data_IF_364980798031
#
_entry.id   IF_364980798031
#
_cell.length_a   1.000
_cell.length_b   1.000
_cell.length_c   1.000
_cell.angle_alpha   90.00
_cell.angle_beta   90.00
_cell.angle_gamma   90.00
#
_symmetry.space_group_name_H-M   'P 1'
#
loop_
_entity.id
_entity.type
_entity.pdbx_description
1 polymer ?
#
# COMPACT_ATOMS: atom_id res chain seq x y z
N UNK A 1 0.05 8.36 -55.39
CA UNK A 1 0.06 9.92 -55.37
C UNK A 1 -1.22 10.37 -55.42
N UNK A 2 -1.58 11.82 -54.47
CA UNK A 2 -3.25 12.27 -54.53
C UNK A 2 -3.27 13.46 -55.34
N UNK A 3 -3.80 14.66 -55.65
CA UNK A 3 -5.02 14.84 -55.18
C UNK A 3 -6.13 15.24 -56.14
N UNK A 4 -7.57 15.44 -55.50
CA UNK A 4 -7.89 16.77 -55.43
C UNK A 4 -9.26 17.45 -54.94
N UNK A 5 -9.49 17.88 -54.11
CA UNK A 5 -10.52 18.86 -53.59
C UNK A 5 -12.20 18.72 -53.93
N UNK A 6 -12.97 18.52 -52.90
CA UNK A 6 -14.53 18.85 -53.06
C UNK A 6 -14.90 19.39 -51.53
N UNK A 7 -15.27 20.60 -51.57
CA UNK A 7 -16.25 21.37 -50.65
C UNK A 7 -17.48 20.68 -50.16
N UNK A 8 -17.42 20.55 -48.89
CA UNK A 8 -18.97 20.66 -48.41
C UNK A 8 -19.45 21.94 -47.42
N UNK A 9 -20.48 22.57 -47.65
CA UNK A 9 -21.31 23.39 -47.24
C UNK A 9 -21.73 23.47 -45.16
N UNK A 10 -21.51 24.45 -44.96
CA UNK A 10 -22.15 25.00 -43.48
C UNK A 10 -23.55 24.84 -43.32
N UNK A 11 -24.14 23.56 -42.38
CA UNK A 11 -25.77 24.50 -41.85
C UNK A 11 -25.69 23.57 -40.11
N UNK A 12 -26.12 25.08 -39.73
CA UNK A 12 -26.13 25.31 -38.57
C UNK A 12 -28.22 25.20 -38.25
N UNK A 13 -27.65 24.67 -36.86
CA UNK A 13 -28.58 24.06 -36.21
C UNK A 13 -29.09 24.56 -34.67
N UNK A 14 -29.51 25.11 -33.94
CA UNK A 14 -29.92 25.43 -32.59
C UNK A 14 -30.63 24.15 -31.96
N UNK A 15 -30.72 24.52 -30.30
CA UNK A 15 -31.61 23.39 -29.97
C UNK A 15 -33.01 22.88 -29.15
N UNK A 16 -33.46 21.90 -28.55
CA UNK A 16 -34.81 21.77 -27.81
C UNK A 16 -34.79 21.95 -26.60
N UNK A 17 -35.88 22.37 -25.78
CA UNK A 17 -36.02 22.68 -24.32
C UNK A 17 -37.29 21.39 -24.18
N UNK A 18 -37.34 21.32 -22.87
CA UNK A 18 -37.66 20.13 -21.83
C UNK A 18 -39.13 19.73 -21.97
N UNK A 19 -39.89 18.52 -21.94
CA UNK A 19 -41.42 18.66 -20.92
C UNK A 19 -41.92 17.98 -21.67
N UNK A 20 -42.68 16.77 -21.47
CA UNK A 20 -43.12 16.21 -20.20
C UNK A 20 -43.82 14.87 -20.45
N UNK A 21 -43.73 13.84 -19.66
CA UNK A 21 -44.84 12.77 -19.25
C UNK A 21 -44.57 11.48 -19.51
N UNK A 22 -43.77 10.65 -18.92
CA UNK A 22 -44.34 9.29 -18.20
C UNK A 22 -44.81 8.12 -18.85
N UNK A 23 -43.59 6.88 -18.65
CA UNK A 23 -44.13 5.75 -17.97
C UNK A 23 -42.76 4.99 -16.94
N UNK A 24 -43.66 5.03 -15.65
CA UNK A 24 -43.27 4.09 -14.78
C UNK A 24 -41.98 3.01 -15.11
N UNK A 25 -40.75 3.02 -14.27
CA UNK A 25 -40.31 1.97 -13.77
C UNK A 25 -40.24 2.23 -12.20
N UNK A 26 -40.77 1.01 -11.43
CA UNK A 26 -39.96 1.51 -9.72
C UNK A 26 -38.82 1.38 -8.99
N UNK A 27 -38.21 2.54 -8.80
CA UNK A 27 -37.36 2.75 -7.65
C UNK A 27 -37.59 2.73 -6.60
N UNK A 28 -37.59 1.46 -6.20
CA UNK A 28 -37.53 1.39 -4.24
C UNK A 28 -36.50 2.24 -3.60
N UNK A 29 -36.77 3.02 -3.10
CA UNK A 29 -36.04 3.62 -1.98
C UNK A 29 -35.20 3.25 -1.37
N UNK A 30 -33.64 3.08 -1.81
CA UNK A 30 -32.00 2.86 -1.27
C UNK A 30 -32.11 3.65 -0.09
N UNK A 31 -32.20 4.03 0.71
CA UNK A 31 -32.43 5.16 2.23
C UNK A 31 -30.51 5.00 1.46
N UNK A 32 -29.68 6.59 1.43
CA UNK A 32 -28.50 6.42 1.55
C UNK A 32 -28.26 5.92 3.03
N UNK A 33 -27.56 4.71 3.25
CA UNK A 33 -26.63 4.49 4.46
C UNK A 33 -25.09 5.08 4.46
N UNK A 34 -24.76 5.75 4.99
CA UNK A 34 -23.83 6.17 5.45
C UNK A 34 -22.70 4.99 5.48
N UNK A 35 -21.18 4.93 4.95
CA UNK A 35 -20.44 4.13 5.05
C UNK A 35 -19.19 4.31 6.07
N UNK A 36 -19.53 3.83 6.73
CA UNK A 36 -18.01 3.97 7.52
C UNK A 36 -17.08 5.06 8.08
N UNK A 37 -17.08 5.17 9.26
CA UNK A 37 -15.94 5.67 10.28
C UNK A 37 -14.17 5.40 9.62
N UNK A 38 -14.11 6.34 8.49
CA UNK A 38 -12.57 6.16 7.85
C UNK A 38 -11.67 6.57 8.76
N UNK A 39 -10.71 5.97 9.03
CA UNK A 39 -9.04 5.91 9.73
C UNK A 39 -9.16 7.55 9.22
N UNK A 40 -8.24 8.18 10.07
CA UNK A 40 -8.04 9.40 9.21
C UNK A 40 -7.05 9.25 8.28
N UNK A 41 -6.79 9.74 7.12
CA UNK A 41 -5.83 10.09 5.44
C UNK A 41 -5.06 10.58 6.24
N UNK A 42 -3.82 10.45 7.01
CA UNK A 42 -2.34 11.37 7.48
C UNK A 42 -1.73 11.54 6.12
N UNK A 43 -1.34 12.47 6.33
CA UNK A 43 -0.17 13.42 5.80
C UNK A 43 1.00 14.06 6.36
N UNK A 44 2.36 13.96 5.69
CA UNK A 44 3.33 14.53 6.34
C UNK A 44 3.61 15.98 5.61
N UNK A 45 3.39 16.81 6.46
CA UNK A 45 4.11 18.17 5.78
C UNK A 45 5.47 18.04 5.28
N UNK A 46 6.23 18.70 4.28
CA UNK A 46 6.97 18.62 3.40
C UNK A 46 8.05 19.66 3.37
N UNK A 47 7.03 20.95 4.00
CA UNK A 47 7.68 22.35 4.13
C UNK A 47 6.90 22.77 4.55
N UNK A 48 7.64 24.18 5.56
CA UNK A 48 6.44 24.68 6.52
C UNK A 48 5.98 25.55 5.91
N UNK A 49 4.38 25.88 6.07
CA UNK A 49 4.01 26.78 5.47
C UNK A 49 3.16 27.81 6.60
N UNK A 50 3.15 29.34 5.93
CA UNK A 50 2.65 29.82 7.21
C UNK A 50 1.32 30.10 6.48
N UNK A 51 -0.13 30.09 7.39
CA UNK A 51 -1.82 30.77 7.05
C UNK A 51 -1.44 31.65 6.53
N UNK A 52 -1.97 32.14 5.62
CA UNK A 52 -2.42 33.47 5.07
C UNK A 52 -3.63 34.03 5.42
N UNK A 53 -4.42 33.13 5.59
CA UNK A 53 -6.45 33.70 5.90
C UNK A 53 -6.15 32.50 7.47
N UNK A 54 -7.57 32.85 7.86
CA UNK A 54 -8.41 32.58 9.19
C UNK A 54 -8.53 31.15 8.96
N UNK A 55 -9.25 30.68 7.52
CA UNK A 55 -9.50 29.50 6.78
C UNK A 55 -8.51 28.25 6.83
N UNK A 56 -7.10 28.89 6.79
CA UNK A 56 -6.01 28.40 6.22
C UNK A 56 -5.18 27.52 7.50
N UNK A 57 -4.68 26.64 7.42
CA UNK A 57 -3.97 25.86 8.24
C UNK A 57 -2.77 26.26 8.28
N UNK A 58 -1.55 26.19 9.10
CA UNK A 58 -0.25 26.70 8.78
C UNK A 58 0.45 25.00 8.96
N UNK A 59 1.35 25.04 8.56
CA UNK A 59 2.24 23.64 8.59
C UNK A 59 3.72 24.27 8.69
N UNK A 60 4.11 22.91 9.62
CA UNK A 60 5.60 22.45 10.02
C UNK A 60 6.36 21.59 9.45
N UNK A 61 7.80 21.57 8.64
CA UNK A 61 7.75 20.44 8.06
C UNK A 61 7.70 19.31 9.10
N UNK A 62 7.44 17.67 8.43
CA UNK A 62 7.26 16.71 9.66
C UNK A 62 6.29 16.55 10.15
N UNK A 63 5.49 17.94 10.52
CA UNK A 63 4.06 17.77 10.77
C UNK A 63 3.26 16.72 10.03
N UNK A 64 2.11 16.08 10.88
CA UNK A 64 1.37 15.43 10.54
C UNK A 64 -0.09 15.92 10.57
N UNK A 65 -0.73 15.91 9.50
CA UNK A 65 -1.97 16.52 8.90
C UNK A 65 -3.33 15.03 8.74
N UNK A 66 -3.97 15.53 9.34
CA UNK A 66 -5.06 14.51 9.10
C UNK A 66 -5.80 14.80 7.77
N UNK A 67 -6.34 14.47 6.69
CA UNK A 67 -6.87 15.03 5.14
C UNK A 67 -7.84 14.57 5.65
N UNK A 68 -9.26 15.68 5.73
CA UNK A 68 -10.63 15.83 5.84
C UNK A 68 -11.52 15.22 4.42
N UNK A 69 -10.41 16.07 3.37
CA UNK A 69 -10.76 15.71 1.81
C UNK A 69 -9.92 16.66 0.79
N UNK A 70 -9.96 15.96 -0.09
CA UNK A 70 -9.03 16.27 -1.82
C UNK A 70 -10.03 17.20 -2.64
N UNK A 71 -11.64 17.23 -2.19
CA UNK A 71 -12.44 17.82 -3.44
C UNK A 71 -12.00 19.72 -3.06
N UNK A 72 -11.42 19.77 -4.05
CA UNK A 72 -11.54 21.18 -4.82
C UNK A 72 -13.05 22.15 -4.75
N UNK A 73 -14.00 21.64 -4.21
CA UNK A 73 -15.65 21.85 -4.03
C UNK A 73 -15.64 22.25 -3.08
N UNK A 74 -14.49 21.36 -2.03
CA UNK A 74 -15.07 21.33 -0.39
C UNK A 74 -13.90 22.68 0.65
N UNK A 75 -12.52 22.89 -0.81
CA UNK A 75 -11.53 23.30 -0.37
C UNK A 75 -11.76 25.05 -1.07
N UNK A 76 -12.34 25.11 -2.08
CA UNK A 76 -12.84 26.29 -2.66
C UNK A 76 -11.75 26.60 -3.52
N UNK A 77 -10.63 26.05 -3.42
CA UNK A 77 -9.26 26.17 -4.92
C UNK A 77 -8.63 24.60 -4.84
N UNK A 78 -8.69 24.81 -6.39
CA UNK A 78 -7.58 23.87 -6.82
C UNK A 78 -6.48 23.38 -6.55
N UNK A 79 -5.86 22.61 -5.80
CA UNK A 79 -4.12 22.30 -5.70
C UNK A 79 -4.39 22.89 -3.97
N UNK A 80 -5.75 22.86 -3.20
CA UNK A 80 -6.00 22.96 -1.84
C UNK A 80 -6.79 22.07 -1.23
N UNK A 81 -6.39 21.16 -0.14
CA UNK A 81 -7.08 20.02 0.81
C UNK A 81 -7.50 20.78 1.56
N UNK A 82 -9.23 19.77 2.45
CA UNK A 82 -9.18 20.24 3.75
C UNK A 82 -8.59 19.01 4.52
N UNK A 83 -7.76 19.72 6.10
CA UNK A 83 -7.72 19.31 6.71
C UNK A 83 -7.68 19.48 8.55
N UNK A 84 -7.20 18.76 8.75
CA UNK A 84 -7.09 18.90 10.63
C UNK A 84 -5.36 18.42 11.33
N UNK A 85 -5.31 19.69 12.25
CA UNK A 85 -3.91 19.75 13.16
C UNK A 85 -4.18 19.82 14.34
N UNK A 86 -4.25 18.77 15.22
CA UNK A 86 -4.95 18.79 16.67
C UNK A 86 -6.38 18.94 16.54
N UNK A 87 -6.92 20.50 17.19
CA UNK A 87 -8.08 20.56 17.24
C UNK A 87 -8.31 21.79 15.88
N UNK A 88 -7.50 22.50 15.18
CA UNK A 88 -7.75 23.26 14.45
C UNK A 88 -8.03 21.94 12.70
N UNK A 89 -9.10 22.87 11.92
CA UNK A 89 -9.41 22.64 11.16
C UNK A 89 -9.21 23.73 9.70
N UNK A 90 -8.54 23.36 8.70
CA UNK A 90 -8.42 24.40 7.95
C UNK A 90 -7.82 23.94 6.44
N UNK A 91 -7.96 24.73 5.42
CA UNK A 91 -7.03 24.01 4.28
C UNK A 91 -5.87 24.36 4.22
N UNK A 92 -4.95 23.61 3.39
CA UNK A 92 -3.39 24.00 3.18
C UNK A 92 -3.20 23.36 1.67
N UNK A 93 -2.08 23.51 1.09
CA UNK A 93 -1.43 23.42 -0.35
C UNK A 93 -1.54 22.15 -0.69
N UNK A 94 -1.65 21.04 -1.26
CA UNK A 94 -2.12 19.75 -1.33
C UNK A 94 -0.09 19.54 -1.66
N UNK A 95 0.33 20.13 -2.35
CA UNK A 95 1.50 19.96 -2.68
C UNK A 95 2.75 20.02 -1.66
N UNK A 96 2.69 20.53 -0.39
CA UNK A 96 3.07 20.91 0.44
C UNK A 96 3.00 19.78 1.52
N UNK A 97 2.67 18.41 1.49
CA UNK A 97 2.59 17.41 1.94
C UNK A 97 2.31 16.28 0.98
N UNK A 98 2.82 15.23 1.24
CA UNK A 98 3.29 14.20 1.02
C UNK A 98 2.66 12.55 1.60
N UNK A 99 1.95 11.76 0.91
CA UNK A 99 2.80 10.12 1.57
C UNK A 99 4.20 10.45 1.65
N UNK A 100 4.07 10.13 3.63
CA UNK A 100 5.40 10.25 3.86
C UNK A 100 5.90 8.33 3.72
N UNK A 101 6.92 8.17 3.06
CA UNK A 101 7.26 7.08 3.47
C UNK A 101 7.66 6.79 5.08
N UNK A 102 6.43 5.96 5.74
CA UNK A 102 6.52 6.29 6.72
C UNK A 102 7.55 5.14 7.96
N UNK A 103 8.05 4.35 7.07
CA UNK A 103 9.51 3.45 7.26
C UNK A 103 9.76 4.14 8.60
N UNK A 104 10.55 5.35 7.90
CA UNK A 104 11.58 6.04 9.11
C UNK A 104 10.94 6.50 10.28
N UNK A 105 9.46 6.73 10.18
CA UNK A 105 9.02 7.17 11.72
C UNK A 105 7.61 6.16 12.27
N UNK A 106 7.27 4.66 11.37
CA UNK A 106 6.38 3.36 12.26
C UNK A 106 6.70 3.27 13.58
N UNK A 107 8.11 3.54 13.79
CA UNK A 107 8.33 3.18 15.31
C UNK A 107 8.44 4.34 16.62
N UNK A 108 7.77 5.74 16.12
CA UNK A 108 8.04 7.21 16.69
C UNK A 108 6.43 7.17 17.10
N UNK A 109 5.49 6.91 16.04
CA UNK A 109 4.20 6.77 15.85
C UNK A 109 3.70 5.41 16.17
N UNK A 110 3.41 4.70 16.83
CA UNK A 110 3.15 3.19 17.16
C UNK A 110 3.86 2.35 17.56
N UNK A 111 3.55 2.58 19.11
CA UNK A 111 4.27 1.31 19.92
C UNK A 111 4.31 -0.35 19.32
N UNK A 112 4.82 -0.20 18.16
CA UNK A 112 4.55 -1.59 17.82
C UNK A 112 5.71 -2.05 17.69
N UNK A 113 5.30 -3.34 19.07
CA UNK A 113 6.84 -4.31 18.94
C UNK A 113 6.50 -5.78 18.45
N UNK A 114 7.85 -5.62 17.27
CA UNK A 114 6.76 -7.23 16.67
C UNK A 114 7.62 -8.33 17.70
N UNK A 115 6.39 -9.71 17.52
CA UNK A 115 6.94 -10.68 18.18
C UNK A 115 8.35 -10.58 18.27
N UNK A 116 9.20 -11.14 19.14
CA UNK A 116 10.75 -11.52 19.40
C UNK A 116 10.78 -13.30 19.45
N UNK A 117 11.30 -13.70 18.69
CA UNK A 117 11.38 -15.20 18.71
C UNK A 117 12.87 -15.66 18.58
N UNK A 118 13.26 -16.28 19.53
CA UNK A 118 14.54 -17.06 19.78
C UNK A 118 14.97 -18.26 18.79
N UNK A 119 16.28 -17.59 18.21
CA UNK A 119 16.26 -18.69 17.15
C UNK A 119 15.98 -20.33 17.69
N UNK A 120 16.72 -20.63 18.61
CA UNK A 120 16.51 -22.15 19.39
C UNK A 120 15.00 -22.55 18.97
N UNK A 121 13.86 -21.65 18.86
CA UNK A 121 12.71 -21.73 18.59
C UNK A 121 12.21 -22.71 17.01
N UNK A 122 13.15 -21.94 16.46
CA UNK A 122 13.04 -22.63 15.22
C UNK A 122 13.63 -23.57 14.63
N UNK A 123 12.38 -23.91 14.09
CA UNK A 123 13.49 -25.42 13.54
C UNK A 123 13.41 -25.11 12.24
N UNK A 124 14.91 -24.93 11.23
CA UNK A 124 14.84 -24.40 9.90
C UNK A 124 15.46 -25.88 9.29
N UNK A 125 14.13 -25.88 8.04
CA UNK A 125 14.36 -26.91 6.74
C UNK A 125 15.09 -26.24 5.44
N UNK A 126 14.50 -26.87 4.63
CA UNK A 126 15.15 -26.48 3.00
C UNK A 126 15.35 -24.96 3.05
N UNK A 127 15.78 -24.64 1.93
CA UNK A 127 16.08 -22.99 0.99
C UNK A 127 15.06 -23.18 0.25
N UNK A 128 14.03 -22.17 0.53
CA UNK A 128 13.24 -21.69 -0.48
C UNK A 128 12.87 -20.91 -1.95
N UNK A 129 14.28 -19.82 -0.98
CA UNK A 129 14.24 -18.88 -2.00
C UNK A 129 15.53 -18.36 -2.24
N UNK A 130 16.23 -17.91 -2.82
CA UNK A 130 17.58 -16.87 -2.82
C UNK A 130 17.26 -16.30 -3.88
N UNK A 131 17.93 -14.76 -3.51
CA UNK A 131 17.61 -13.85 -4.29
C UNK A 131 18.89 -12.46 -3.82
N UNK A 132 18.55 -11.38 -4.20
CA UNK A 132 18.93 -9.98 -4.04
C UNK A 132 18.31 -9.40 -2.28
N UNK A 133 17.24 -10.53 -1.84
CA UNK A 133 17.13 -10.41 -0.35
C UNK A 133 17.36 -10.99 0.49
N UNK A 134 18.24 -11.80 0.24
CA UNK A 134 18.89 -12.86 1.19
C UNK A 134 18.53 -14.57 1.25
N UNK A 135 18.67 -15.05 1.81
CA UNK A 135 17.67 -16.50 1.57
C UNK A 135 16.89 -16.52 2.43
N UNK A 136 15.78 -17.70 2.04
CA UNK A 136 14.26 -18.35 2.97
C UNK A 136 14.40 -19.23 2.88
N UNK A 137 14.10 -19.77 4.03
CA UNK A 137 14.17 -20.98 4.82
C UNK A 137 12.39 -21.49 4.79
N UNK A 138 12.23 -22.72 4.89
CA UNK A 138 11.47 -23.46 5.01
C UNK A 138 11.58 -23.51 6.44
N UNK A 139 10.34 -23.63 7.67
CA UNK A 139 10.81 -23.45 8.69
C UNK A 139 9.02 -23.92 9.48
N UNK A 140 9.58 -24.53 11.17
CA UNK A 140 8.50 -25.03 11.69
C UNK A 140 8.70 -23.94 12.81
N UNK A 141 7.47 -23.35 13.82
CA UNK A 141 7.68 -22.32 15.04
C UNK A 141 6.25 -22.35 15.31
N UNK A 142 6.48 -23.13 16.68
CA UNK A 142 4.99 -23.67 17.68
C UNK A 142 3.94 -24.85 17.00
N UNK A 143 4.59 -25.68 16.28
CA UNK A 143 3.69 -26.14 15.47
C UNK A 143 3.14 -25.68 13.98
N UNK A 144 3.98 -24.77 13.70
CA UNK A 144 3.21 -24.16 12.26
C UNK A 144 4.50 -23.71 11.57
N UNK A 145 4.03 -24.43 10.37
CA UNK A 145 5.34 -23.62 9.04
C UNK A 145 5.45 -22.51 8.53
N UNK A 146 6.40 -21.93 8.96
CA UNK A 146 6.79 -19.90 8.42
C UNK A 146 7.98 -20.40 7.12
N UNK A 147 7.90 -19.27 6.81
CA UNK A 147 9.29 -19.10 5.64
C UNK A 147 9.86 -17.76 6.82
N UNK A 148 11.08 -18.10 6.77
CA UNK A 148 12.03 -17.43 7.66
C UNK A 148 13.08 -17.20 6.57
N UNK A 149 13.07 -15.78 6.43
CA UNK A 149 13.80 -14.68 5.69
C UNK A 149 15.19 -13.99 6.18
N UNK A 150 15.98 -15.05 6.49
CA UNK A 150 17.15 -14.28 7.17
C UNK A 150 17.79 -13.30 6.36
N UNK A 151 18.29 -12.19 7.43
CA UNK A 151 18.63 -10.56 7.19
C UNK A 151 20.03 -10.85 5.88
N UNK A 152 20.39 -9.77 4.99
CA UNK A 152 21.24 -9.91 4.49
C UNK A 152 22.45 -9.10 5.27
N UNK A 153 23.37 -10.30 5.39
CA UNK A 153 24.49 -9.42 6.45
C UNK A 153 25.53 -9.05 4.85
N UNK A 154 26.06 -7.68 4.92
CA UNK A 154 26.98 -7.41 4.11
C UNK A 154 28.49 -7.44 5.17
N UNK A 155 29.21 -8.12 4.66
CA UNK A 155 30.37 -8.48 5.68
C UNK A 155 31.32 -6.82 5.86
N UNK A 156 30.89 -5.74 5.00
CA UNK A 156 31.45 -4.06 5.29
C UNK A 156 30.48 -3.44 5.83
N UNK A 157 29.24 -3.60 5.92
CA UNK A 157 28.16 -3.35 6.47
C UNK A 157 28.24 -3.02 8.04
N UNK A 158 27.65 -2.08 8.87
CA UNK A 158 27.94 -2.15 10.34
C UNK A 158 26.86 -3.35 10.83
N UNK A 159 26.66 -3.95 11.50
CA UNK A 159 25.83 -4.94 12.08
C UNK A 159 24.40 -4.03 12.84
N UNK A 160 24.76 -2.93 13.25
CA UNK A 160 23.44 -1.94 14.13
C UNK A 160 22.61 -1.65 12.51
N UNK A 161 23.19 -1.54 11.79
CA UNK A 161 22.46 -1.25 10.48
C UNK A 161 21.61 -2.17 9.98
N UNK A 162 22.21 -3.33 9.83
CA UNK A 162 21.85 -4.11 9.92
C UNK A 162 20.54 -4.78 10.02
N UNK A 163 20.85 -4.08 11.48
CA UNK A 163 19.75 -4.71 12.58
C UNK A 163 18.23 -3.74 12.67
N UNK A 164 18.87 -2.28 12.49
CA UNK A 164 17.84 -1.19 12.57
C UNK A 164 17.12 -1.38 11.00
N UNK A 165 17.45 -1.90 9.68
CA UNK A 165 17.00 -2.34 9.06
C UNK A 165 15.90 -3.84 8.90
N UNK A 166 16.11 -4.85 9.71
CA UNK A 166 15.38 -5.70 10.05
C UNK A 166 14.32 -5.35 11.01
N UNK A 167 14.33 -4.18 11.87
CA UNK A 167 13.28 -4.09 12.55
C UNK A 167 12.53 -2.90 11.94
N UNK A 168 12.87 -2.12 11.34
CA UNK A 168 11.87 -1.39 10.04
C UNK A 168 11.16 -1.99 9.32
N UNK A 169 11.59 -3.25 8.66
CA UNK A 169 11.07 -3.93 7.95
C UNK A 169 9.49 -4.30 8.75
N UNK A 170 9.60 -4.81 9.90
CA UNK A 170 9.71 -6.29 10.55
C UNK A 170 8.09 -5.53 10.86
N UNK A 171 8.43 -3.85 11.94
CA UNK A 171 7.27 -2.47 11.85
C UNK A 171 6.28 -2.84 10.55
N UNK A 172 7.11 -2.24 9.91
CA UNK A 172 6.35 -2.36 8.60
C UNK A 172 5.08 -3.74 8.20
N UNK A 173 5.62 -4.50 8.33
CA UNK A 173 4.90 -5.77 8.09
C UNK A 173 3.77 -5.77 9.31
N UNK A 174 4.24 -5.65 10.52
CA UNK A 174 3.21 -5.44 11.67
C UNK A 174 1.71 -4.86 11.12
N UNK A 175 2.21 -3.61 10.99
CA UNK A 175 0.82 -2.92 9.75
C UNK A 175 0.27 -3.18 8.95
N UNK A 176 0.25 -4.16 8.32
CA UNK A 176 -0.02 -4.96 6.70
C UNK A 176 -1.22 -5.50 7.80
N UNK A 177 -2.34 -6.15 7.21
CA UNK A 177 -3.21 -6.81 7.73
C UNK A 177 -4.37 -7.40 6.49
N UNK A 178 -3.65 -7.55 5.47
CA UNK A 178 -4.73 -8.29 4.42
C UNK A 178 -4.60 -9.71 3.55
N UNK A 179 -6.02 -10.50 3.59
CA UNK A 179 -5.95 -11.77 3.01
C UNK A 179 -5.15 -11.89 1.67
N UNK A 180 -4.55 -11.27 0.93
CA UNK A 180 -3.70 -11.52 0.27
C UNK A 180 -2.43 -10.44 0.03
N UNK A 181 -2.15 -10.66 1.66
CA UNK A 181 -0.64 -10.01 1.79
C UNK A 181 -0.15 -11.12 2.97
N UNK A 182 0.97 -11.16 2.90
CA UNK A 182 1.65 -12.22 3.39
C UNK A 182 2.17 -12.06 5.19
N UNK A 183 1.56 -12.40 6.15
CA UNK A 183 2.03 -12.08 7.60
C UNK A 183 3.02 -11.94 8.31
N UNK A 184 3.57 -11.49 8.97
CA UNK A 184 4.51 -11.75 9.66
C UNK A 184 4.21 -11.95 11.47
N UNK A 185 4.75 -13.41 11.32
CA UNK A 185 4.39 -13.89 12.83
C UNK A 185 5.53 -13.40 13.94
N UNK A 186 6.76 -13.58 13.36
CA UNK A 186 7.67 -11.95 14.62
C UNK A 186 8.99 -12.16 13.74
N UNK A 187 10.19 -12.03 14.55
CA UNK A 187 11.74 -11.72 14.08
C UNK A 187 12.11 -12.09 14.96
N UNK A 188 13.37 -12.66 14.43
CA UNK A 188 14.58 -12.92 15.42
C UNK A 188 15.76 -11.91 15.47
N UNK A 189 16.29 -11.13 16.31
CA UNK A 189 17.04 -10.25 16.07
C UNK A 189 18.15 -10.72 17.39
N UNK A 190 18.71 -11.80 17.46
CA UNK A 190 20.08 -12.53 18.25
C UNK A 190 20.87 -12.50 16.43
N UNK A 191 22.11 -11.88 17.27
CA UNK A 191 23.48 -12.34 16.38
C UNK A 191 23.88 -13.71 16.29
N UNK A 192 24.45 -14.19 15.37
CA UNK A 192 24.31 -13.85 13.63
C UNK A 192 23.14 -14.12 12.82
N UNK A 193 22.21 -14.76 13.37
CA UNK A 193 20.80 -15.11 12.92
C UNK A 193 19.73 -14.42 13.10
N UNK A 194 19.87 -13.22 12.44
CA UNK A 194 19.22 -11.95 12.66
C UNK A 194 18.03 -12.26 10.85
N UNK A 195 16.58 -12.28 11.55
CA UNK A 195 15.68 -12.72 10.41
C UNK A 195 14.32 -12.67 10.20
N UNK A 196 13.31 -12.59 9.48
CA UNK A 196 11.86 -12.59 9.79
C UNK A 196 10.91 -13.50 9.44
N UNK A 197 10.12 -13.56 10.11
CA UNK A 197 9.45 -15.01 10.54
C UNK A 197 7.91 -14.51 9.97
N UNK A 198 7.81 -15.12 8.71
CA UNK A 198 6.53 -15.08 7.76
C UNK A 198 5.71 -15.74 7.98
N UNK A 199 4.28 -16.34 7.64
CA UNK A 199 3.30 -17.15 7.00
C UNK A 199 4.22 -17.90 5.87
N UNK A 200 3.94 -19.23 5.91
CA UNK A 200 4.21 -20.17 4.58
C UNK A 200 3.31 -20.27 4.15
N UNK A 201 3.75 -19.62 2.64
CA UNK A 201 2.55 -20.06 1.70
C UNK A 201 3.09 -20.80 0.91
N UNK A 202 2.25 -22.71 0.76
CA UNK A 202 2.38 -23.81 0.46
C UNK A 202 2.37 -23.46 -1.18
N UNK A 203 1.85 -22.27 -1.92
CA UNK A 203 1.96 -22.42 -3.25
C UNK A 203 3.19 -22.50 -3.62
N UNK A 204 4.17 -21.49 -3.40
CA UNK A 204 5.32 -20.98 -3.94
C UNK A 204 5.06 -20.19 -4.62
N UNK A 205 6.28 -19.79 -5.30
CA UNK A 205 6.42 -18.61 -5.94
C UNK A 205 5.43 -18.69 -7.36
N UNK A 206 4.66 -17.48 -7.55
CA UNK A 206 3.81 -17.70 -9.05
C UNK A 206 4.90 -17.96 -9.93
N UNK A 207 6.01 -16.94 -10.20
CA UNK A 207 7.28 -17.69 -11.21
C UNK A 207 7.18 -19.07 -11.41
N UNK A 208 7.29 -19.96 -10.35
CA UNK A 208 7.55 -21.35 -10.34
C UNK A 208 6.25 -22.15 -10.99
N UNK A 209 5.67 -21.41 -10.63
CA UNK A 209 4.12 -21.83 -10.63
C UNK A 209 4.29 -21.84 -12.30
N UNK A 210 4.02 -20.71 -12.80
CA UNK A 210 3.95 -20.22 -14.29
C UNK A 210 5.07 -21.44 -15.19
N UNK A 211 5.97 -20.74 -14.61
CA UNK A 211 6.76 -21.54 -15.61
C UNK A 211 6.60 -23.32 -15.67
N UNK A 212 6.06 -23.65 -14.65
CA UNK A 212 5.77 -25.39 -15.06
C UNK A 212 4.72 -26.07 -15.48
N UNK A 213 3.78 -25.43 -15.27
CA UNK A 213 2.04 -25.77 -16.09
C UNK A 213 1.43 -24.99 -16.85
N UNK A 214 0.87 -25.08 -18.19
CA UNK A 214 -0.26 -24.94 -18.60
C UNK A 214 -1.58 -24.39 -17.41
N UNK A 215 -1.87 -23.45 -17.00
CA UNK A 215 -3.13 -22.68 -15.92
C UNK A 215 -4.18 -22.28 -16.48
N UNK A 216 -5.14 -22.77 -16.07
CA UNK A 216 -6.66 -22.14 -16.67
C UNK A 216 -6.73 -21.20 -16.47
N UNK A 217 -7.22 -20.42 -17.67
CA UNK A 217 -7.83 -18.88 -18.19
C UNK A 217 -8.34 -18.33 -16.57
N UNK A 218 -9.09 -18.93 -16.16
CA UNK A 218 -10.15 -18.74 -15.00
C UNK A 218 -9.42 -18.77 -13.56
N UNK A 219 -8.34 -19.61 -13.27
CA UNK A 219 -7.24 -19.54 -11.85
C UNK A 219 -7.04 -18.39 -12.71
N UNK A 220 -5.95 -18.48 -13.53
CA UNK A 220 -5.00 -16.47 -13.92
C UNK A 220 -5.76 -15.35 -13.79
N UNK A 221 -6.96 -15.35 -13.61
CA UNK A 221 -7.74 -13.83 -13.64
C UNK A 221 -8.02 -13.85 -11.99
N UNK A 222 -8.46 -15.43 -11.44
CA UNK A 222 -8.46 -14.94 -10.03
C UNK A 222 -7.57 -15.18 -9.41
N UNK A 223 -6.26 -15.71 -9.76
CA UNK A 223 -4.88 -14.85 -9.09
C UNK A 223 -4.47 -13.06 -9.12
N UNK A 224 -4.69 -12.59 -10.68
CA UNK A 224 -4.82 -10.99 -11.17
C UNK A 224 -5.64 -10.45 -10.13
N UNK A 225 -6.89 -10.64 -9.98
CA UNK A 225 -7.56 -10.50 -8.52
C UNK A 225 -6.77 -10.13 -7.24
N UNK A 226 -6.99 -11.28 -6.80
CA UNK A 226 -6.11 -11.33 -6.11
C UNK A 226 -4.80 -10.27 -5.61
N UNK A 227 -3.85 -10.13 -6.55
CA UNK A 227 -2.92 -9.59 -6.48
C UNK A 227 -3.44 -8.14 -6.48
N UNK A 228 -4.09 -7.54 -7.77
CA UNK A 228 -4.80 -6.74 -7.66
C UNK A 228 -5.71 -5.94 -5.90
N UNK A 229 -6.26 -6.95 -5.54
CA UNK A 229 -7.13 -6.65 -4.16
C UNK A 229 -5.91 -6.06 -3.03
N UNK A 230 -4.92 -6.78 -2.88
CA UNK A 230 -3.61 -6.51 -2.21
C UNK A 230 -3.10 -5.45 -2.51
N UNK A 231 -2.66 -4.99 -4.03
CA UNK A 231 -2.14 -3.89 -4.24
C UNK A 231 -2.79 -2.44 -3.95
N UNK A 232 -4.19 -2.70 -3.98
CA UNK A 232 -5.03 -2.03 -3.44
C UNK A 232 -5.44 -1.66 -2.11
N UNK A 233 -5.18 -2.51 -1.52
CA UNK A 233 -5.10 -2.62 0.43
C UNK A 233 -3.54 -1.89 0.48
N UNK A 234 -2.59 -1.91 -0.56
CA UNK A 234 -1.29 -1.33 -0.02
C UNK A 234 -1.43 0.28 -0.26
N UNK A 235 -1.55 0.50 -1.32
CA UNK A 235 -2.28 1.72 -1.98
C UNK A 235 -2.46 2.55 -1.41
N UNK A 236 -4.36 2.32 -0.94
CA UNK A 236 -5.09 2.87 -0.41
C UNK A 236 -6.09 3.02 0.99
N UNK A 237 -5.86 1.64 1.57
CA UNK A 237 -6.62 0.89 2.40
C UNK A 237 -5.25 0.84 4.10
N UNK A 238 -3.91 0.41 3.95
CA UNK A 238 -2.99 0.36 4.50
C UNK A 238 -2.62 2.04 5.56
N UNK A 239 -2.72 1.49 6.62
CA UNK A 239 -2.03 2.50 7.52
C UNK A 239 -1.17 3.62 7.18
N UNK A 240 -0.21 2.58 6.16
CA UNK A 240 0.91 3.52 5.70
C UNK A 240 0.49 3.12 4.09
N UNK A 241 0.45 4.32 2.79
CA UNK A 241 1.10 3.81 1.69
C UNK A 241 1.81 3.49 1.22
N UNK A 242 1.93 2.54 0.73
CA UNK A 242 3.23 1.30 0.85
C UNK A 242 3.68 1.05 -0.93
N UNK A 243 4.31 2.22 -1.53
CA UNK A 243 4.87 1.68 -2.77
C UNK A 243 5.50 0.81 -2.84
N UNK A 244 5.00 -0.42 -3.27
CA UNK A 244 5.82 -1.76 -3.35
C UNK A 244 6.92 -1.67 -4.46
N UNK A 245 7.17 -1.03 -5.48
CA UNK A 245 8.10 -0.31 -5.84
C UNK A 245 9.09 -1.11 -6.79
N UNK A 246 8.18 -2.50 -7.00
CA UNK A 246 9.26 -3.66 -7.30
C UNK A 246 7.97 -4.63 -8.04
N UNK A 247 6.77 -4.40 -8.48
CA UNK A 247 5.93 -5.15 -8.86
C UNK A 247 6.44 -5.96 -10.06
N UNK A 248 6.56 -6.92 -10.23
CA UNK A 248 7.26 -7.96 -11.47
C UNK A 248 7.31 -9.12 -11.67
N UNK A 249 6.81 -9.55 -12.46
CA UNK A 249 6.84 -11.78 -12.24
C UNK A 249 8.12 -12.33 -12.61
N UNK A 250 9.46 -11.27 -12.88
CA UNK A 250 10.41 -12.10 -13.20
C UNK A 250 11.27 -11.89 -11.97
N UNK A 251 10.88 -11.31 -10.63
CA UNK A 251 11.59 -11.52 -9.83
C UNK A 251 11.94 -12.56 -8.93
N UNK A 252 13.40 -13.43 -8.78
CA UNK A 252 13.89 -13.83 -7.97
C UNK A 252 13.20 -13.59 -6.55
N UNK A 253 12.47 -12.76 -6.25
CA UNK A 253 11.71 -12.83 -4.59
C UNK A 253 10.67 -14.06 -4.40
N UNK A 254 10.46 -14.24 -3.60
CA UNK A 254 9.24 -14.99 -3.41
C UNK A 254 8.02 -13.96 -3.63
N UNK A 255 6.92 -14.26 -4.28
CA UNK A 255 6.03 -12.86 -3.65
C UNK A 255 5.76 -12.79 -2.51
N UNK A 256 6.63 -12.39 -1.94
CA UNK A 256 6.45 -12.25 -0.04
C UNK A 256 5.37 -11.23 0.52
N UNK A 257 4.49 -10.46 -0.88
CA UNK A 257 3.87 -9.76 -0.53
C UNK A 257 1.96 -10.15 -1.27
N UNK A 258 2.25 -10.91 -2.19
CA UNK A 258 1.32 -12.02 -2.45
C UNK A 258 1.63 -13.23 -2.80
N UNK A 259 0.54 -14.15 -2.29
CA UNK A 259 0.52 -15.59 -2.49
C UNK A 259 1.46 -16.50 -1.53
#
# INVERSE_FOLDING_TARGET
MPPLVEHFQLRSMEPPRNGDMVSSVHVSERTHRAPHNLTPYLRTALYDYDAQGEDELSLRKGQIVEVLSEDAKISGDEGWWTGKIGDKVGIFPSNFVAHQDLSDHVGTIIDINPVKIDFSELDLEEVIGVGGFGKVYRGVWKNREVAVKAARQDPDADISVTLDNVIKEAKLFCLLRHENIVSLEGVCLQEPNLCLVLEYCRGGSLNRVLAGRKIRPDVLVDWAIQIARGMDYLHCTAPISLIHRDLKSSNGKPITLFF
#
